data_IF_731872147261
#
_entry.id   IF_731872147261
#
_cell.length_a   1.000
_cell.length_b   1.000
_cell.length_c   1.000
_cell.angle_alpha   90.00
_cell.angle_beta   90.00
_cell.angle_gamma   90.00
#
_symmetry.space_group_name_H-M   'P 1'
#
loop_
_entity.id
_entity.type
_entity.pdbx_description
1 polymer ?
#
# COMPACT_ATOMS: atom_id res chain seq x y z
N UNK A 1 -0.82 -7.64 6.56
CA UNK A 1 -0.20 -7.23 5.72
C UNK A 1 1.74 -6.99 5.83
N UNK A 2 2.64 -7.01 5.27
CA UNK A 2 3.86 -6.85 5.33
C UNK A 2 3.97 -5.14 4.64
N UNK A 3 3.92 -3.86 5.27
CA UNK A 3 3.46 -2.62 4.66
C UNK A 3 5.21 -1.96 4.67
N UNK A 4 5.22 -1.49 3.67
CA UNK A 4 7.00 -1.04 3.50
C UNK A 4 6.83 0.50 2.93
N UNK A 5 5.63 1.20 2.96
CA UNK A 5 5.83 2.71 2.42
C UNK A 5 4.00 2.55 2.54
N UNK A 6 3.72 3.84 3.04
CA UNK A 6 2.79 4.88 2.89
C UNK A 6 2.85 6.21 2.12
N UNK A 7 2.09 6.96 0.58
CA UNK A 7 2.19 7.79 -0.07
C UNK A 7 0.50 8.26 0.57
N UNK A 8 0.55 9.38 1.21
CA UNK A 8 -1.15 9.85 1.86
C UNK A 8 -1.56 10.47 0.91
N UNK A 9 -1.21 10.88 -0.40
CA UNK A 9 -1.76 11.83 -1.83
C UNK A 9 -1.45 11.16 -2.88
N UNK A 10 -2.42 10.84 -3.90
CA UNK A 10 -1.79 10.57 -5.24
C UNK A 10 -3.53 11.17 -6.23
N UNK A 11 -3.07 11.92 -7.22
CA UNK A 11 -4.26 11.94 -8.23
C UNK A 11 -4.36 11.39 -9.67
N UNK A 12 -2.99 9.97 -9.62
CA UNK A 12 -2.71 9.42 -10.63
C UNK A 12 -3.13 8.00 -10.52
N UNK A 13 -2.83 7.13 -9.65
CA UNK A 13 -2.71 6.05 -9.50
C UNK A 13 -4.08 5.40 -9.03
N UNK A 14 -5.25 6.20 -9.03
CA UNK A 14 -6.54 5.75 -9.22
C UNK A 14 -7.47 6.83 -10.22
N UNK A 15 -8.21 6.42 -11.60
CA UNK A 15 -8.47 7.18 -12.66
C UNK A 15 -9.49 8.04 -11.87
N UNK A 16 -9.82 9.41 -11.98
CA UNK A 16 -11.03 10.54 -11.81
C UNK A 16 -10.78 10.26 -9.30
N UNK A 17 -10.04 9.96 -8.62
CA UNK A 17 -10.13 10.01 -7.26
C UNK A 17 -8.78 10.16 -6.65
N UNK A 18 -9.32 10.90 -6.03
CA UNK A 18 -7.76 11.40 -4.71
C UNK A 18 -7.76 9.93 -3.87
N UNK A 19 -6.44 9.37 -3.56
CA UNK A 19 -6.27 8.32 -3.44
C UNK A 19 -4.68 8.60 -2.38
N UNK A 20 -4.87 7.42 -1.36
CA UNK A 20 -3.43 6.93 -0.84
C UNK A 20 -3.08 5.58 -1.24
N UNK A 21 -1.46 5.98 -1.44
CA UNK A 21 -1.14 4.39 -2.33
C UNK A 21 -0.31 3.68 -0.39
N UNK A 22 -0.85 2.37 -0.41
CA UNK A 22 -0.16 1.20 0.37
C UNK A 22 0.90 0.61 0.20
N UNK A 23 1.81 0.42 -0.01
CA UNK A 23 3.44 -0.13 -0.71
C UNK A 23 3.40 -1.04 -0.08
N UNK A 24 3.26 -2.71 -0.26
CA UNK A 24 3.76 -3.50 0.15
C UNK A 24 5.09 -4.34 -0.05
N UNK A 25 5.71 -4.91 1.05
CA UNK A 25 7.14 -5.68 0.48
C UNK A 25 6.76 -6.60 -0.08
N UNK A 26 7.65 -7.63 -0.55
CA UNK A 26 7.80 -8.61 -1.56
C UNK A 26 7.22 -8.58 -2.70
N UNK A 27 8.28 -9.50 -3.69
CA UNK A 27 7.76 -9.32 -5.18
C UNK A 27 8.39 -10.73 -5.64
N UNK A 28 7.95 -11.64 -6.10
CA UNK A 28 8.39 -12.69 -7.30
C UNK A 28 8.98 -12.69 -8.34
N UNK A 29 8.87 -11.47 -8.58
CA UNK A 29 10.24 -10.62 -10.26
C UNK A 29 10.84 -10.45 -9.38
N UNK A 30 11.62 -10.00 -10.26
CA UNK A 30 13.32 -9.30 -10.27
C UNK A 30 13.08 -8.38 -11.91
N UNK A 31 12.11 -7.65 -12.32
CA UNK A 31 12.38 -7.00 -13.60
C UNK A 31 13.37 -6.05 -13.08
N UNK A 32 14.51 -6.25 -14.14
CA UNK A 32 15.18 -5.20 -14.41
C UNK A 32 15.13 -3.76 -14.48
N UNK A 33 13.62 -3.06 -15.11
CA UNK A 33 13.34 -1.55 -15.13
C UNK A 33 12.36 -1.12 -13.74
N UNK A 34 12.34 -2.41 -12.43
CA UNK A 34 11.81 -1.82 -11.47
C UNK A 34 11.95 -0.53 -10.62
N UNK A 35 11.00 0.12 -10.64
CA UNK A 35 11.06 1.90 -10.04
C UNK A 35 11.37 1.60 -8.83
N UNK A 36 10.76 0.50 -7.79
CA UNK A 36 10.74 0.47 -6.70
C UNK A 36 11.71 -1.12 -6.13
N UNK A 37 12.61 -1.30 -6.40
CA UNK A 37 13.85 -1.91 -6.34
C UNK A 37 13.89 -2.20 -4.32
N UNK A 38 13.67 -1.23 -3.85
CA UNK A 38 13.10 -1.47 -2.24
C UNK A 38 12.39 -1.99 -1.98
N UNK A 39 11.02 -2.09 -2.45
CA UNK A 39 9.97 -3.26 -2.15
C UNK A 39 10.50 -4.57 -2.76
N UNK A 40 11.68 -4.65 -3.26
CA UNK A 40 11.92 -5.90 -3.74
C UNK A 40 12.89 -6.53 -2.81
N UNK A 41 14.11 -5.74 -2.89
CA UNK A 41 15.30 -6.82 -2.39
C UNK A 41 15.32 -6.68 -0.87
N UNK A 42 15.50 -7.79 -0.22
CA UNK A 42 15.03 -7.78 1.02
C UNK A 42 16.86 -7.05 2.05
N UNK A 43 17.14 -6.64 1.68
CA UNK A 43 18.77 -5.93 1.99
C UNK A 43 18.58 -4.63 1.84
N UNK A 44 17.13 -4.09 1.21
CA UNK A 44 16.93 -2.61 0.84
C UNK A 44 15.76 -2.31 1.34
N UNK A 45 14.75 -3.59 1.84
CA UNK A 45 13.06 -3.05 2.85
C UNK A 45 13.27 -2.40 3.67
N UNK A 46 12.39 -0.81 3.46
CA UNK A 46 12.18 -0.28 4.09
C UNK A 46 11.49 -0.49 5.88
N UNK A 47 11.55 0.28 6.80
CA UNK A 47 11.13 0.30 7.86
C UNK A 47 9.73 -0.31 7.84
N UNK A 48 8.93 -0.91 8.46
CA UNK A 48 8.17 -1.67 8.24
C UNK A 48 7.08 -0.48 8.95
N UNK A 49 5.86 -0.16 8.54
CA UNK A 49 5.00 0.71 8.71
C UNK A 49 3.91 -0.61 9.52
N UNK A 50 3.16 -0.33 10.48
CA UNK A 50 2.02 -1.05 10.98
C UNK A 50 0.84 -1.13 10.21
N UNK A 51 0.26 -1.87 10.93
CA UNK A 51 -1.46 -1.57 10.17
C UNK A 51 -2.27 -0.27 10.56
N UNK A 52 -2.20 -0.05 11.77
CA UNK A 52 -2.86 0.68 12.74
C UNK A 52 -2.22 2.25 12.73
N UNK A 53 -0.71 2.50 11.97
CA UNK A 53 -0.38 3.59 11.69
C UNK A 53 -1.55 3.83 10.33
N UNK A 54 -1.87 3.11 9.30
CA UNK A 54 -2.02 2.94 8.11
C UNK A 54 -3.38 3.55 8.46
N UNK A 55 -4.18 2.76 9.43
CA UNK A 55 -6.02 2.73 9.51
C UNK A 55 -6.13 4.20 10.14
N UNK A 56 -5.02 4.27 11.14
CA UNK A 56 -4.94 5.65 11.86
C UNK A 56 -5.01 6.83 10.98
N UNK A 57 -4.00 6.86 9.74
CA UNK A 57 -3.61 7.80 9.25
C UNK A 57 -5.26 7.96 7.96
N UNK A 58 -5.78 6.96 7.58
CA UNK A 58 -6.87 6.79 6.41
C UNK A 58 -8.07 7.16 7.53
N UNK A 59 -8.74 7.14 8.83
CA UNK A 59 -9.40 7.82 9.74
C UNK A 59 -9.36 9.33 9.50
N UNK A 60 -8.21 10.04 9.62
CA UNK A 60 -8.22 11.38 10.11
C UNK A 60 -8.09 11.84 8.16
N UNK A 61 -8.67 11.18 6.85
CA UNK A 61 -8.65 11.90 5.83
C UNK A 61 -9.87 10.72 5.25
N UNK A 62 -10.48 10.41 5.76
CA UNK A 62 -11.89 10.05 4.91
C UNK A 62 -12.87 10.99 4.10
N UNK A 63 -12.31 12.10 5.07
CA UNK A 63 -13.83 13.21 4.06
C UNK A 63 -12.78 13.84 2.65
N UNK A 64 -10.99 13.43 2.34
CA UNK A 64 -9.98 13.97 1.44
C UNK A 64 -10.15 13.00 0.85
N UNK A 65 -9.73 11.96 0.88
CA UNK A 65 -9.31 10.81 0.20
C UNK A 65 -10.68 9.93 -0.62
N UNK A 66 -10.87 9.39 -1.56
CA UNK A 66 -11.89 8.91 -2.38
C UNK A 66 -11.45 7.19 -2.25
N UNK A 67 -10.54 6.90 -2.43
CA UNK A 67 -9.97 5.90 -2.78
C UNK A 67 -8.67 5.33 -1.88
N UNK A 68 -8.36 4.14 -1.68
CA UNK A 68 -6.92 3.58 -1.37
C UNK A 68 -6.63 2.69 -2.50
N UNK A 69 -5.27 2.72 -3.31
CA UNK A 69 -4.55 1.86 -4.40
C UNK A 69 -3.52 0.79 -3.15
N UNK A 70 -3.76 -0.13 -3.30
CA UNK A 70 -3.08 -1.42 -2.66
C UNK A 70 -2.04 -1.82 -4.07
N UNK A 71 -0.51 -1.55 -3.35
CA UNK A 71 0.87 -1.80 -4.73
C UNK A 71 1.48 -1.97 -4.12
N UNK A 72 3.07 -2.07 -4.54
CA UNK A 72 4.15 -2.37 -3.98
C UNK A 72 5.11 -3.18 -4.78
N UNK A 73 5.88 -4.04 -3.86
CA UNK A 73 6.30 -5.37 -4.26
C UNK A 73 4.82 -6.41 -5.37
N UNK A 74 4.87 -7.18 -4.43
CA UNK A 74 3.51 -7.54 -5.34
C UNK A 74 2.33 -8.45 -3.99
N UNK A 75 1.07 -7.15 -3.91
CA UNK A 75 0.17 -7.52 -2.67
C UNK A 75 0.04 -8.78 -3.13
N UNK A 76 -0.56 -9.52 -3.77
CA UNK A 76 -1.02 -10.73 -4.18
C UNK A 76 -0.36 -11.84 -3.64
N UNK A 77 1.07 -11.68 -3.23
CA UNK A 77 1.46 -13.06 -2.53
C UNK A 77 1.68 -12.95 -0.78
N UNK A 78 0.73 -11.91 -0.60
CA UNK A 78 0.47 -11.84 1.09
C UNK A 78 -1.10 -12.17 1.33
N UNK A 79 -0.95 -13.47 2.11
CA UNK A 79 -2.16 -14.23 2.34
C UNK A 79 -3.13 -13.57 3.52
N UNK A 80 -3.00 -12.50 3.73
CA UNK A 80 -3.74 -11.65 4.67
C UNK A 80 -4.31 -10.64 3.41
N UNK A 81 -4.05 -10.32 2.38
CA UNK A 81 -4.65 -9.15 1.68
C UNK A 81 -6.44 -9.19 1.67
N UNK A 82 -6.92 -10.45 1.58
CA UNK A 82 -8.43 -10.30 1.62
C UNK A 82 -8.97 -9.40 2.98
N UNK A 83 -8.34 -10.20 4.50
CA UNK A 83 -8.39 -9.40 5.08
C UNK A 83 -8.19 -8.06 5.02
N UNK A 84 -7.12 -7.64 4.94
CA UNK A 84 -6.83 -6.24 4.57
C UNK A 84 -7.55 -5.25 4.11
N UNK A 85 -7.85 -5.84 2.61
CA UNK A 85 -9.17 -5.16 2.15
C UNK A 85 -10.38 -4.99 2.52
N UNK A 86 -11.16 -6.23 3.69
CA UNK A 86 -12.07 -6.13 4.38
C UNK A 86 -12.38 -5.16 5.35
N UNK A 87 -11.00 -4.89 6.07
CA UNK A 87 -11.25 -3.65 6.95
C UNK A 87 -11.08 -2.43 6.18
N UNK A 88 -10.06 -2.08 5.18
CA UNK A 88 -10.13 -1.05 4.83
C UNK A 88 -11.65 -0.65 3.93
N UNK A 89 -12.27 -1.52 3.58
CA UNK A 89 -13.80 -1.54 2.84
C UNK A 89 -15.13 -0.94 4.04
N UNK A 90 -14.47 -1.46 5.44
CA UNK A 90 -15.71 -1.46 6.17
C UNK A 90 -15.48 -0.28 6.98
N UNK A 91 -14.09 0.83 6.26
CA UNK A 91 -14.19 2.55 6.67
C UNK A 91 -15.23 3.20 6.38
N UNK A 92 -15.12 2.55 4.75
CA UNK A 92 -15.90 3.70 3.72
C UNK A 92 -15.34 3.46 2.58
#
# INVERSE_FOLDING_TARGET
>A
MIIGGLQKFSLIDYPHKISAIIFTTGCNFRCPYCHNPELVNPKLYPERITEDEVFNFLKNRKEKLDAVVITGGEPTLHKDLYQFISKLKSMG
#
